data_IF_431729324100
#
_entry.id   IF_431729324100
#
_cell.length_a   1.000
_cell.length_b   1.000
_cell.length_c   1.000
_cell.angle_alpha   90.00
_cell.angle_beta   90.00
_cell.angle_gamma   90.00
#
_symmetry.space_group_name_H-M   'P 1'
#
loop_
_entity.id
_entity.type
_entity.pdbx_description
1 polymer ?
#
# COMPACT_ATOMS: atom_id res chain seq x y z
N UNK A 1 -15.43 20.46 20.49
CA UNK A 1 -16.74 20.29 20.51
C UNK A 1 -17.32 21.28 18.84
N UNK A 2 -15.98 22.89 18.76
CA UNK A 2 -16.05 23.15 17.60
C UNK A 2 -15.91 22.40 16.22
N UNK A 3 -15.03 21.49 15.86
CA UNK A 3 -14.27 20.45 15.07
C UNK A 3 -16.41 19.70 14.37
N UNK A 4 -17.24 19.79 15.01
CA UNK A 4 -18.02 18.90 14.45
C UNK A 4 -18.77 19.03 13.70
N UNK A 5 -19.23 20.90 13.73
CA UNK A 5 -20.27 21.95 13.17
C UNK A 5 -19.69 22.25 11.65
N UNK A 6 -18.24 22.08 11.38
CA UNK A 6 -18.02 22.06 9.99
C UNK A 6 -18.27 21.15 9.14
N UNK A 7 -18.17 19.40 9.68
CA UNK A 7 -18.28 18.71 8.73
C UNK A 7 -19.34 18.56 8.08
N UNK A 8 -20.39 19.06 8.75
CA UNK A 8 -22.06 19.02 8.42
C UNK A 8 -22.70 19.97 7.69
N UNK A 9 -21.44 21.02 7.03
CA UNK A 9 -21.49 22.41 6.24
C UNK A 9 -21.28 22.00 5.00
N UNK A 10 -20.74 20.73 4.40
CA UNK A 10 -20.67 20.17 3.03
C UNK A 10 -21.06 19.13 1.98
N UNK A 11 -22.18 19.04 3.13
CA UNK A 11 -22.97 18.04 2.33
C UNK A 11 -23.70 18.82 0.83
N UNK A 12 -22.99 19.11 -0.04
CA UNK A 12 -22.93 19.21 -1.70
C UNK A 12 -23.35 17.78 -1.88
N UNK A 13 -24.56 17.46 -2.46
CA UNK A 13 -24.76 16.41 -2.87
C UNK A 13 -24.02 15.87 -3.80
N UNK A 14 -23.09 14.71 -3.46
CA UNK A 14 -21.44 14.29 -4.30
C UNK A 14 -22.93 13.46 -5.29
N UNK A 15 -22.59 14.46 -6.81
CA UNK A 15 -22.66 13.03 -7.62
C UNK A 15 -21.40 12.58 -8.56
N UNK A 16 -21.87 11.20 -8.00
CA UNK A 16 -20.69 10.39 -8.23
C UNK A 16 -20.09 10.78 -9.78
N UNK A 17 -18.67 10.82 -9.17
CA UNK A 17 -17.67 11.43 -10.66
C UNK A 17 -17.91 9.81 -11.48
N UNK A 18 -17.72 10.58 -12.95
CA UNK A 18 -17.42 9.43 -13.55
C UNK A 18 -16.34 8.80 -13.87
N UNK A 19 -16.07 8.00 -13.71
CA UNK A 19 -14.40 7.02 -13.80
C UNK A 19 -13.75 6.86 -14.48
N UNK A 20 -12.71 7.54 -15.24
CA UNK A 20 -12.13 7.91 -16.39
C UNK A 20 -11.05 6.57 -16.76
N UNK A 21 -11.37 5.32 -16.46
CA UNK A 21 -10.87 3.84 -16.91
C UNK A 21 -12.37 2.94 -17.66
N UNK A 22 -11.23 2.00 -18.00
CA UNK A 22 -12.05 0.92 -18.68
C UNK A 22 -12.26 -0.32 -17.52
N UNK A 23 -13.41 -0.48 -17.67
CA UNK A 23 -14.16 -1.73 -17.32
C UNK A 23 -13.99 -2.90 -18.00
N UNK A 24 -13.16 -4.50 -17.30
CA UNK A 24 -13.30 -5.85 -18.06
C UNK A 24 -13.95 -7.05 -17.21
N UNK A 25 -14.99 -7.07 -17.45
CA UNK A 25 -15.83 -8.65 -16.42
C UNK A 25 -15.19 -9.67 -17.28
N UNK A 26 -15.20 -10.55 -16.41
CA UNK A 26 -15.09 -12.03 -17.15
C UNK A 26 -15.99 -12.85 -16.43
N UNK A 27 -16.29 -13.50 -17.49
CA UNK A 27 -17.25 -14.49 -16.86
C UNK A 27 -17.46 -15.75 -17.77
N UNK A 28 -16.47 -17.05 -16.91
CA UNK A 28 -16.01 -18.06 -17.30
C UNK A 28 -17.26 -19.16 -18.04
N UNK A 29 -17.19 -19.69 -18.88
CA UNK A 29 -17.95 -20.78 -19.59
C UNK A 29 -17.59 -21.64 -19.70
N UNK A 30 -18.00 -22.76 -19.86
CA UNK A 30 -18.04 -24.46 -20.35
C UNK A 30 -16.40 -24.68 -21.33
N UNK A 31 -16.49 -24.21 -21.97
CA UNK A 31 -15.42 -23.69 -23.76
C UNK A 31 -14.71 -22.04 -24.20
N UNK A 32 -15.63 -21.55 -23.00
CA UNK A 32 -14.66 -20.06 -23.75
C UNK A 32 -15.08 -19.39 -22.21
N UNK A 33 -14.10 -18.08 -22.65
CA UNK A 33 -14.19 -17.21 -21.35
C UNK A 33 -14.88 -15.67 -22.00
N UNK A 34 -15.93 -15.33 -21.05
CA UNK A 34 -16.83 -13.96 -22.24
C UNK A 34 -16.16 -13.07 -21.48
N UNK A 35 -15.73 -12.03 -22.39
CA UNK A 35 -15.02 -10.48 -21.89
C UNK A 35 -15.66 -9.52 -21.98
N UNK A 36 -16.67 -8.70 -21.00
CA UNK A 36 -17.79 -7.67 -21.29
C UNK A 36 -16.63 -6.86 -21.33
N UNK A 37 -16.27 -5.79 -22.14
CA UNK A 37 -15.60 -4.43 -22.03
C UNK A 37 -16.39 -3.17 -21.84
N UNK A 38 -15.98 -2.22 -20.78
CA UNK A 38 -16.65 -0.96 -21.24
C UNK A 38 -15.58 0.20 -21.42
N UNK A 39 -15.35 1.22 -22.45
CA UNK A 39 -14.47 1.90 -22.67
C UNK A 39 -15.68 3.03 -22.73
N UNK A 40 -14.57 4.51 -21.52
CA UNK A 40 -15.15 5.52 -22.46
C UNK A 40 -15.16 5.88 -23.63
N UNK A 41 -16.22 6.38 -24.39
CA UNK A 41 -16.20 6.84 -25.79
C UNK A 41 -15.26 7.38 -26.62
N UNK A 42 -14.57 8.68 -25.49
CA UNK A 42 -14.18 9.76 -25.99
C UNK A 42 -12.61 9.11 -25.68
N UNK A 43 -12.01 8.21 -25.07
CA UNK A 43 -10.90 7.82 -24.73
C UNK A 43 -10.49 6.62 -25.87
N UNK A 44 -11.59 5.68 -26.22
CA UNK A 44 -11.74 5.03 -27.48
C UNK A 44 -11.69 5.58 -28.72
N UNK A 45 -12.38 7.08 -29.08
CA UNK A 45 -12.07 8.06 -30.29
C UNK A 45 -10.34 8.39 -29.88
N UNK A 46 -10.39 8.92 -28.79
CA UNK A 46 -9.12 9.42 -29.40
C UNK A 46 -7.85 8.25 -29.33
N UNK A 47 -7.73 7.38 -28.69
CA UNK A 47 -7.05 6.22 -29.08
C UNK A 47 -7.05 5.33 -30.17
N UNK A 48 -8.05 5.44 -31.05
CA UNK A 48 -8.04 4.78 -32.29
C UNK A 48 -8.26 5.93 -33.00
N UNK A 49 -8.30 6.85 -33.15
CA UNK A 49 -8.20 7.60 -34.31
C UNK A 49 -9.86 7.47 -34.85
N UNK A 50 -10.45 6.56 -34.39
CA UNK A 50 -11.99 6.68 -34.89
C UNK A 50 -13.32 7.28 -34.63
N UNK A 51 -14.39 7.45 -35.55
CA UNK A 51 -15.28 7.95 -35.08
C UNK A 51 -16.66 7.43 -33.95
N UNK A 52 -16.99 8.20 -33.09
CA UNK A 52 -17.98 7.47 -31.91
C UNK A 52 -19.47 7.34 -33.30
N UNK A 53 -20.51 5.99 -33.45
CA UNK A 53 -21.60 6.18 -33.70
C UNK A 53 -21.92 5.03 -34.02
N UNK A 54 -23.45 4.96 -34.37
CA UNK A 54 -24.40 3.97 -34.16
C UNK A 54 -24.15 3.23 -35.01
N UNK A 55 -23.53 3.59 -36.42
CA UNK A 55 -23.66 3.10 -38.18
C UNK A 55 -22.51 2.24 -38.12
N UNK A 56 -22.98 1.31 -39.49
CA UNK A 56 -22.21 -0.35 -39.43
C UNK A 56 -21.03 0.26 -39.84
N UNK A 57 -20.17 1.36 -40.19
CA UNK A 57 -18.76 1.31 -40.25
C UNK A 57 -18.05 1.78 -39.33
N UNK A 58 -19.06 2.73 -37.93
CA UNK A 58 -18.33 3.17 -36.45
C UNK A 58 -17.80 1.44 -36.13
N UNK A 59 -19.13 0.51 -36.30
CA UNK A 59 -18.97 -0.36 -35.71
C UNK A 59 -17.61 -1.42 -35.90
N UNK A 60 -17.54 -1.48 -37.07
CA UNK A 60 -16.78 -2.27 -37.78
C UNK A 60 -15.47 -2.09 -37.84
N UNK A 61 -15.52 -0.35 -37.19
CA UNK A 61 -13.88 0.08 -37.17
C UNK A 61 -13.36 -0.36 -35.22
N UNK A 62 -14.52 -0.44 -34.56
CA UNK A 62 -14.77 -0.49 -32.86
C UNK A 62 -13.93 -2.03 -33.08
N UNK A 63 -14.96 -2.65 -33.76
CA UNK A 63 -14.59 -4.18 -33.43
C UNK A 63 -13.50 -5.09 -34.00
N UNK A 64 -12.80 -4.15 -35.13
CA UNK A 64 -10.82 -4.53 -35.58
C UNK A 64 -10.22 -3.13 -34.23
N UNK A 65 -10.83 -2.59 -33.65
CA UNK A 65 -9.85 -1.82 -32.79
C UNK A 65 -9.58 -3.17 -31.80
N UNK A 66 -10.66 -3.53 -30.73
CA UNK A 66 -10.80 -4.55 -30.02
C UNK A 66 -10.09 -5.31 -30.47
N UNK A 67 -10.85 -6.25 -31.53
CA UNK A 67 -10.09 -7.49 -31.73
C UNK A 67 -8.27 -7.28 -31.92
N UNK A 68 -7.46 -6.39 -32.68
CA UNK A 68 -6.15 -6.13 -32.33
C UNK A 68 -5.76 -6.20 -31.22
N UNK A 69 -6.09 -5.20 -30.04
CA UNK A 69 -5.95 -4.86 -29.05
C UNK A 69 -5.75 -5.61 -27.77
N UNK A 70 -6.91 -6.53 -27.83
CA UNK A 70 -7.43 -7.43 -26.84
C UNK A 70 -7.31 -8.70 -27.44
N UNK A 71 -6.68 -9.53 -26.52
CA UNK A 71 -6.11 -10.52 -26.74
C UNK A 71 -6.15 -11.44 -25.49
N UNK A 72 -6.16 -12.99 -25.70
CA UNK A 72 -5.49 -14.06 -24.87
C UNK A 72 -5.09 -15.15 -25.12
N UNK A 73 -4.06 -15.50 -24.16
CA UNK A 73 -2.77 -16.47 -24.58
C UNK A 73 -3.29 -17.29 -23.39
N UNK A 74 -2.51 -18.96 -23.89
CA UNK A 74 -3.00 -19.75 -22.71
C UNK A 74 -2.31 -21.41 -23.31
N UNK A 75 -1.93 -22.36 -22.73
CA UNK A 75 -1.38 -23.45 -23.04
C UNK A 75 -0.32 -23.48 -24.23
N UNK A 76 0.11 -22.39 -24.31
CA UNK A 76 1.60 -22.29 -25.39
C UNK A 76 1.11 -21.86 -26.60
N UNK A 77 0.16 -21.11 -26.67
CA UNK A 77 -0.87 -20.98 -28.31
C UNK A 77 -1.75 -18.93 -28.06
N UNK A 78 -1.86 -18.45 -28.61
CA UNK A 78 -2.70 -17.28 -28.78
C UNK A 78 -4.31 -18.07 -28.96
N UNK A 79 -5.12 -16.97 -27.86
CA UNK A 79 -6.68 -17.59 -27.99
C UNK A 79 -7.24 -17.22 -29.67
N UNK A 80 -8.19 -17.15 -29.81
CA UNK A 80 -9.32 -16.84 -30.74
C UNK A 80 -10.36 -15.93 -29.98
N UNK A 81 -10.12 -14.92 -30.58
CA UNK A 81 -10.96 -13.59 -29.64
C UNK A 81 -11.79 -13.34 -30.48
N UNK A 82 -13.16 -13.03 -30.80
CA UNK A 82 -14.39 -12.84 -31.54
C UNK A 82 -14.99 -11.45 -30.72
N UNK A 83 -15.50 -10.54 -31.22
CA UNK A 83 -16.17 -9.94 -30.76
C UNK A 83 -18.13 -10.03 -31.23
N UNK A 84 -18.19 -10.35 -30.39
CA UNK A 84 -19.68 -11.05 -30.58
C UNK A 84 -21.28 -9.89 -29.91
N UNK A 85 -20.79 -9.06 -29.78
CA UNK A 85 -21.66 -7.60 -29.43
C UNK A 85 -20.96 -6.57 -29.46
N UNK A 86 -21.65 -5.31 -29.74
CA UNK A 86 -20.73 -4.18 -29.53
C UNK A 86 -22.01 -3.19 -29.74
N UNK A 87 -21.74 -1.86 -28.66
CA UNK A 87 -22.90 -0.89 -28.91
C UNK A 87 -21.78 0.23 -28.25
N UNK A 88 -22.50 1.70 -28.72
CA UNK A 88 -21.83 2.96 -28.11
C UNK A 88 -23.10 3.59 -27.67
N UNK A 89 -23.29 2.99 -26.37
CA UNK A 89 -24.46 3.38 -25.09
C UNK A 89 -23.93 4.94 -24.27
N UNK A 90 -25.17 5.81 -24.52
CA UNK A 90 -25.29 7.12 -23.68
C UNK A 90 -25.93 6.45 -22.26
N UNK A 91 -24.99 6.84 -21.09
CA UNK A 91 -25.71 6.55 -19.74
C UNK A 91 -24.93 8.02 -18.72
N UNK A 92 -26.11 8.70 -18.12
CA UNK A 92 -25.75 9.84 -17.49
C UNK A 92 -25.25 11.16 -18.66
N UNK A 93 -25.33 11.18 -19.90
CA UNK A 93 -24.29 12.46 -20.11
C UNK A 93 -23.32 11.79 -20.76
N UNK A 94 -22.18 10.73 -20.32
CA UNK A 94 -21.18 10.39 -21.41
C UNK A 94 -22.02 9.13 -21.82
N UNK A 95 -21.00 9.25 -23.08
CA UNK A 95 -21.36 7.84 -24.35
C UNK A 95 -20.14 6.96 -24.40
N UNK A 96 -20.65 5.88 -23.66
CA UNK A 96 -19.38 4.47 -23.43
C UNK A 96 -19.81 3.28 -25.14
N UNK A 97 -18.62 2.88 -25.25
CA UNK A 97 -18.01 1.83 -26.00
C UNK A 97 -18.48 0.59 -24.97
N UNK A 98 -19.84 0.10 -25.45
CA UNK A 98 -19.75 -1.85 -24.46
C UNK A 98 -19.40 -2.73 -25.78
N UNK A 99 -18.79 -3.82 -24.92
CA UNK A 99 -18.94 -5.22 -25.88
C UNK A 99 -18.84 -6.32 -25.77
N UNK A 100 -19.19 -7.14 -25.72
CA UNK A 100 -18.80 -8.21 -25.35
C UNK A 100 -18.14 -9.45 -26.25
N UNK A 101 -16.52 -9.86 -25.74
CA UNK A 101 -15.80 -10.85 -26.62
C UNK A 101 -16.14 -12.44 -25.91
N UNK A 102 -15.74 -12.71 -27.54
CA UNK A 102 -15.46 -14.05 -27.06
C UNK A 102 -14.12 -14.62 -26.90
N UNK A 103 -13.51 -14.85 -25.90
CA UNK A 103 -11.89 -15.49 -25.82
C UNK A 103 -12.06 -17.42 -26.29
N UNK A 104 -11.40 -18.01 -26.73
CA UNK A 104 -11.30 -19.67 -26.81
C UNK A 104 -10.21 -19.95 -27.01
N UNK A 105 -9.56 -21.13 -26.77
CA UNK A 105 -8.53 -21.40 -26.72
C UNK A 105 -8.46 -22.19 -28.22
N UNK A 106 -7.49 -22.49 -28.60
CA UNK A 106 -7.01 -23.19 -29.80
C UNK A 106 -7.36 -24.61 -29.44
N UNK A 107 -6.68 -25.40 -28.80
CA UNK A 107 -6.67 -26.69 -28.61
C UNK A 107 -6.96 -26.44 -27.42
N UNK A 108 -7.76 -27.58 -26.49
CA UNK A 108 -8.10 -27.82 -25.53
C UNK A 108 -7.26 -27.66 -24.31
N UNK A 109 -7.09 -26.22 -24.08
CA UNK A 109 -6.24 -25.56 -23.23
C UNK A 109 -6.81 -25.39 -21.56
N UNK A 110 -6.06 -25.47 -20.33
CA UNK A 110 -6.78 -25.03 -19.08
C UNK A 110 -7.48 -23.36 -19.55
N UNK A 111 -8.82 -23.40 -19.55
CA UNK A 111 -9.50 -21.78 -19.05
C UNK A 111 -9.08 -21.00 -17.96
N UNK A 112 -8.85 -22.23 -17.17
CA UNK A 112 -8.20 -21.60 -15.97
C UNK A 112 -6.56 -20.99 -15.94
N UNK A 113 -5.88 -21.20 -16.53
CA UNK A 113 -4.85 -20.85 -16.49
C UNK A 113 -3.65 -19.54 -17.91
N UNK A 114 -4.37 -18.54 -18.24
CA UNK A 114 -4.27 -17.73 -19.11
C UNK A 114 -3.60 -16.58 -18.84
N UNK A 115 -3.04 -15.55 -20.06
CA UNK A 115 -2.64 -14.35 -19.81
C UNK A 115 -3.80 -13.33 -20.85
N UNK A 116 -4.17 -12.66 -19.43
CA UNK A 116 -5.22 -11.44 -20.94
C UNK A 116 -4.23 -9.95 -21.07
N UNK A 117 -4.12 -9.75 -22.51
CA UNK A 117 -2.97 -8.61 -23.03
C UNK A 117 -3.99 -7.85 -23.37
N UNK A 118 -3.58 -6.73 -23.16
CA UNK A 118 -4.42 -5.48 -23.17
C UNK A 118 -3.49 -4.08 -23.71
N UNK A 119 -4.04 -3.62 -25.24
CA UNK A 119 -3.55 -2.05 -25.45
C UNK A 119 -4.81 -1.51 -25.50
N UNK A 120 -6.09 -1.66 -25.38
CA UNK A 120 -6.71 -0.38 -26.09
C UNK A 120 -6.65 0.12 -24.58
N UNK A 121 -7.08 1.64 -25.33
CA UNK A 121 -6.68 2.90 -24.49
C UNK A 121 -5.50 3.21 -23.97
N UNK A 122 -4.83 2.56 -22.85
CA UNK A 122 -3.81 2.35 -22.14
C UNK A 122 -2.55 2.60 -23.28
N UNK A 123 -2.69 2.06 -24.11
CA UNK A 123 -1.51 2.37 -25.38
C UNK A 123 -1.10 3.60 -25.44
N UNK A 124 -1.98 4.79 -25.99
CA UNK A 124 -2.62 5.86 -26.34
C UNK A 124 -2.54 7.20 -25.10
N UNK A 125 -3.16 6.42 -24.10
CA UNK A 125 -3.41 7.23 -22.72
C UNK A 125 -2.49 6.82 -21.81
N UNK A 126 -1.54 7.56 -21.52
CA UNK A 126 -0.88 6.64 -20.18
C UNK A 126 -1.12 6.39 -18.93
N UNK A 127 -2.31 7.75 -18.58
CA UNK A 127 -2.65 7.62 -16.89
C UNK A 127 -4.65 6.85 -17.33
N UNK A 128 -4.38 6.41 -18.34
CA UNK A 128 -5.91 5.55 -18.48
C UNK A 128 -5.77 3.95 -18.00
N UNK A 129 -6.43 3.34 -17.26
CA UNK A 129 -6.29 2.02 -16.33
C UNK A 129 -7.39 1.60 -16.82
N UNK A 130 -7.62 0.20 -16.64
CA UNK A 130 -8.24 -1.24 -16.67
C UNK A 130 -8.78 -1.90 -15.66
N UNK A 131 -9.70 -1.78 -14.81
CA UNK A 131 -10.28 -2.60 -13.78
C UNK A 131 -10.67 -3.91 -14.47
N UNK A 132 -9.93 -5.18 -14.71
CA UNK A 132 -10.32 -6.65 -14.83
C UNK A 132 -11.08 -7.05 -13.30
N UNK A 133 -12.12 -7.70 -13.57
CA UNK A 133 -13.21 -7.89 -12.33
C UNK A 133 -13.47 -9.48 -13.11
N UNK A 134 -13.83 -10.36 -12.31
CA UNK A 134 -14.33 -11.24 -12.02
C UNK A 134 -15.76 -11.30 -11.41
N UNK A 135 -16.86 -11.43 -12.86
CA UNK A 135 -18.29 -11.71 -12.38
C UNK A 135 -18.51 -12.83 -12.19
N UNK A 136 -18.40 -14.03 -12.78
CA UNK A 136 -19.04 -15.45 -13.02
C UNK A 136 -17.96 -16.27 -13.09
N UNK A 137 -17.59 -17.56 -12.28
CA UNK A 137 -17.03 -18.71 -11.80
C UNK A 137 -17.39 -19.78 -11.53
N UNK A 138 -18.53 -20.33 -12.34
CA UNK A 138 -18.54 -22.04 -11.92
C UNK A 138 -18.10 -22.96 -10.87
N UNK A 139 -16.78 -22.62 -10.81
CA UNK A 139 -15.87 -23.10 -9.26
C UNK A 139 -15.14 -22.90 -8.02
N UNK A 140 -16.49 -21.51 -8.06
CA UNK A 140 -15.88 -20.38 -6.72
C UNK A 140 -17.15 -19.34 -6.73
N UNK A 141 -17.89 -19.71 -5.40
CA UNK A 141 -19.31 -18.89 -5.35
C UNK A 141 -18.64 -17.49 -5.07
N UNK A 142 -18.87 -16.58 -5.97
CA UNK A 142 -18.70 -15.14 -5.70
C UNK A 142 -19.79 -14.81 -4.95
N UNK A 143 -19.39 -13.37 -4.47
CA UNK A 143 -20.73 -12.37 -3.85
C UNK A 143 -21.22 -12.08 -4.96
N UNK A 144 -22.20 -11.37 -4.83
CA UNK A 144 -23.12 -10.32 -5.47
C UNK A 144 -22.39 -8.93 -6.02
N UNK A 145 -20.77 -8.89 -6.06
CA UNK A 145 -20.36 -8.06 -6.21
C UNK A 145 -19.06 -8.43 -6.93
N UNK A 146 -18.86 -8.34 -8.41
CA UNK A 146 -17.97 -8.74 -9.23
C UNK A 146 -16.41 -8.36 -8.23
N UNK A 147 -15.46 -9.29 -8.25
CA UNK A 147 -14.33 -9.47 -7.63
C UNK A 147 -12.81 -9.03 -8.36
N UNK A 148 -12.43 -7.91 -8.04
CA UNK A 148 -11.52 -7.08 -8.99
C UNK A 148 -10.39 -8.46 -9.13
N UNK A 149 -9.67 -8.73 -9.98
CA UNK A 149 -8.80 -9.98 -9.82
C UNK A 149 -7.37 -9.07 -10.51
N UNK A 150 -7.18 -7.17 -11.03
CA UNK A 150 -6.33 -7.35 -11.00
C UNK A 150 -6.08 -5.64 -12.54
N UNK A 151 -5.62 -5.06 -12.45
CA UNK A 151 -5.39 -3.65 -13.21
C UNK A 151 -4.28 -3.57 -14.08
N UNK A 152 -4.82 -3.05 -15.01
CA UNK A 152 -4.35 -3.04 -16.80
C UNK A 152 -3.29 -1.67 -16.97
N UNK A 153 -2.70 -1.04 -17.08
CA UNK A 153 -1.99 0.34 -17.53
C UNK A 153 -0.88 0.57 -18.44
N UNK A 154 -0.96 1.49 -18.62
CA UNK A 154 0.73 1.57 -20.10
C UNK A 154 2.00 0.63 -19.59
N UNK A 155 2.22 0.72 -18.43
CA UNK A 155 3.24 0.19 -18.16
C UNK A 155 3.21 -1.31 -17.39
N UNK A 156 1.98 -2.16 -17.52
CA UNK A 156 1.74 -3.71 -17.53
C UNK A 156 0.40 -4.05 -18.36
N UNK A 157 0.75 -4.21 -19.83
CA UNK A 157 -0.10 -4.12 -20.36
C UNK A 157 -0.74 -5.91 -20.56
N UNK A 158 -0.12 -6.81 -19.81
CA UNK A 158 -0.72 -8.52 -19.28
C UNK A 158 -0.86 -8.64 -18.46
N UNK A 159 -1.79 -9.51 -17.97
CA UNK A 159 -2.56 -10.16 -16.49
C UNK A 159 -2.51 -11.78 -16.78
N UNK A 160 -2.08 -12.10 -15.77
CA UNK A 160 -2.02 -13.20 -15.57
C UNK A 160 -3.22 -14.07 -14.93
N UNK A 161 -3.90 -14.64 -15.20
CA UNK A 161 -5.16 -14.73 -14.85
C UNK A 161 -4.95 -16.73 -14.57
N UNK A 162 -5.08 -16.78 -13.42
CA UNK A 162 -4.83 -18.51 -12.60
C UNK A 162 -6.29 -18.73 -11.97
N UNK A 163 -7.42 -19.75 -12.30
CA UNK A 163 -8.48 -19.88 -11.46
C UNK A 163 -8.34 -21.67 -10.99
N UNK A 164 -7.08 -21.35 -10.19
CA UNK A 164 -7.26 -23.00 -9.31
C UNK A 164 -7.64 -22.93 -8.24
N UNK A 165 -8.35 -24.01 -7.53
CA UNK A 165 -9.06 -23.80 -6.35
C UNK A 165 -7.99 -22.99 -5.72
N UNK A 166 -7.69 -21.92 -5.97
CA UNK A 166 -6.88 -20.98 -4.88
C UNK A 166 -7.36 -21.16 -3.55
N UNK A 167 -6.16 -21.71 -2.74
CA UNK A 167 -6.30 -22.09 -1.35
C UNK A 167 -6.83 -20.86 -0.52
N UNK A 168 -8.53 -20.93 0.39
CA UNK A 168 -8.78 -19.75 0.79
C UNK A 168 -8.19 -18.88 1.77
N UNK A 169 -6.96 -19.42 1.81
CA UNK A 169 -5.94 -18.88 2.70
C UNK A 169 -4.55 -17.65 1.34
N UNK A 170 -4.51 -18.27 0.23
CA UNK A 170 -4.08 -17.32 -0.65
C UNK A 170 -3.97 -16.06 -0.70
N UNK A 171 -5.32 -15.28 -0.67
CA UNK A 171 -5.74 -13.68 -0.82
C UNK A 171 -4.57 -13.51 0.02
N UNK A 172 -5.07 -14.00 1.73
CA UNK A 172 -4.68 -13.70 3.38
C UNK A 172 -3.10 -13.68 3.32
N UNK A 173 -2.41 -14.76 2.75
CA UNK A 173 -1.34 -14.66 2.29
C UNK A 173 -0.50 -13.29 1.60
N UNK A 174 -0.90 -13.34 0.59
CA UNK A 174 -0.80 -12.06 -0.38
C UNK A 174 -0.71 -10.79 0.70
N UNK A 175 -1.93 -10.66 0.62
CA UNK A 175 -2.63 -9.78 1.74
C UNK A 175 -0.94 -9.21 2.89
N UNK A 176 -0.62 -10.31 3.39
CA UNK A 176 -0.18 -10.44 4.59
C UNK A 176 1.68 -9.94 4.11
N UNK A 177 2.36 -10.84 2.66
CA UNK A 177 3.24 -9.96 2.10
C UNK A 177 3.30 -8.80 1.56
N UNK A 178 2.22 -7.95 1.00
CA UNK A 178 1.96 -6.79 0.86
C UNK A 178 1.94 -5.93 2.02
N UNK A 179 1.53 -6.27 2.82
CA UNK A 179 1.47 -5.62 4.09
C UNK A 179 3.24 -5.21 4.65
N UNK A 180 3.71 -6.41 4.89
CA UNK A 180 5.32 -6.77 4.70
C UNK A 180 6.00 -5.91 4.06
N UNK A 181 6.00 -5.84 2.73
CA UNK A 181 6.47 -5.37 2.08
C UNK A 181 6.34 -3.45 1.62
N UNK A 182 4.78 -2.55 2.68
CA UNK A 182 4.87 -1.71 2.53
C UNK A 182 5.61 -1.11 4.10
N UNK A 183 6.09 -2.07 5.33
CA UNK A 183 6.65 -1.44 5.94
C UNK A 183 8.52 -1.48 5.47
N UNK A 184 9.31 -2.66 4.80
CA UNK A 184 10.21 -2.26 4.28
C UNK A 184 10.73 -1.64 2.97
N UNK A 185 9.38 -1.84 2.19
CA UNK A 185 9.63 -0.08 1.53
C UNK A 185 9.19 1.39 2.08
N UNK A 186 8.49 1.39 3.15
CA UNK A 186 8.23 2.76 3.05
C UNK A 186 9.44 3.06 4.07
N UNK A 187 10.42 4.33 4.01
CA UNK A 187 11.46 4.48 4.41
C UNK A 187 11.17 5.87 5.83
N UNK A 188 9.71 6.50 5.49
CA UNK A 188 8.88 6.68 6.37
C UNK A 188 8.27 6.12 7.78
N UNK A 189 8.32 4.83 7.46
CA UNK A 189 7.81 3.81 8.52
C UNK A 189 9.17 3.59 8.92
N UNK A 190 9.85 2.79 8.26
CA UNK A 190 11.53 3.29 9.22
C UNK A 190 11.74 4.09 10.20
N UNK A 191 11.88 4.94 9.56
CA UNK A 191 12.68 6.22 10.35
C UNK A 191 11.47 6.43 11.72
N UNK A 192 9.78 6.46 11.14
CA UNK A 192 8.96 6.38 12.62
C UNK A 192 9.42 5.09 13.62
N UNK A 193 9.21 4.03 13.20
CA UNK A 193 9.69 2.75 14.29
C UNK A 193 10.87 2.96 14.96
N UNK A 194 11.79 3.26 13.78
CA UNK A 194 13.54 4.07 14.74
C UNK A 194 12.95 4.97 15.92
N UNK A 195 12.45 6.19 15.67
CA UNK A 195 12.11 6.98 16.59
C UNK A 195 11.46 7.01 17.79
N UNK A 196 10.35 5.79 17.64
CA UNK A 196 9.89 5.12 18.42
C UNK A 196 10.01 4.38 19.68
N UNK A 197 11.51 3.69 18.81
CA UNK A 197 12.42 2.45 19.65
C UNK A 197 13.23 2.61 20.15
N UNK A 198 13.92 4.12 20.00
CA UNK A 198 15.04 4.78 20.47
C UNK A 198 14.90 5.30 22.19
N UNK A 199 13.63 5.68 22.71
CA UNK A 199 13.30 6.01 24.16
C UNK A 199 13.48 4.67 24.95
N UNK A 200 12.87 3.34 24.06
CA UNK A 200 11.92 2.45 24.78
C UNK A 200 13.00 2.14 26.25
N UNK A 201 14.35 1.86 26.05
CA UNK A 201 14.97 1.34 27.12
C UNK A 201 15.31 2.28 28.67
N UNK A 202 14.33 3.51 28.22
CA UNK A 202 15.30 4.62 29.11
C UNK A 202 13.32 4.83 30.15
N UNK A 203 13.29 5.22 31.03
CA UNK A 203 12.50 6.08 32.30
C UNK A 203 12.76 7.14 32.01
N UNK A 204 11.54 7.96 31.75
CA UNK A 204 11.86 9.62 31.94
C UNK A 204 11.62 10.09 33.34
N UNK A 205 12.17 11.12 33.57
CA UNK A 205 12.16 11.47 35.10
C UNK A 205 12.47 13.45 34.64
N UNK A 206 10.96 13.81 35.19
CA UNK A 206 11.11 14.82 35.02
C UNK A 206 11.03 15.11 32.82
N UNK A 207 11.69 16.35 32.86
CA UNK A 207 11.94 16.42 31.27
C UNK A 207 13.12 15.72 30.68
N UNK A 208 13.86 15.25 31.07
CA UNK A 208 14.97 14.13 30.67
C UNK A 208 14.74 12.54 30.87
N UNK A 209 15.33 11.77 29.48
CA UNK A 209 15.29 10.86 29.86
C UNK A 209 16.71 10.31 30.71
N UNK A 210 16.60 9.47 31.82
CA UNK A 210 17.82 9.25 33.20
C UNK A 210 18.20 7.95 33.42
N UNK A 211 17.00 7.02 33.31
CA UNK A 211 17.37 5.89 34.18
C UNK A 211 17.19 4.66 32.99
N UNK A 212 18.13 3.95 32.88
CA UNK A 212 18.15 2.83 32.20
C UNK A 212 17.52 1.79 32.70
N UNK A 213 15.71 1.26 31.65
CA UNK A 213 14.77 -0.01 32.01
C UNK A 213 15.40 -1.49 31.48
N UNK A 214 15.20 -2.35 32.49
CA UNK A 214 15.63 -3.49 31.50
C UNK A 214 14.59 -4.20 30.68
N UNK A 215 15.64 -5.19 30.70
CA UNK A 215 15.01 -6.24 29.07
C UNK A 215 13.61 -5.95 28.87
N UNK A 216 13.31 -7.22 29.91
CA UNK A 216 11.81 -7.44 29.67
C UNK A 216 10.69 -6.38 30.04
N UNK A 217 11.03 -5.48 30.39
CA UNK A 217 10.19 -4.27 30.55
C UNK A 217 9.87 -3.49 29.23
N UNK A 218 11.41 -3.39 28.78
CA UNK A 218 11.60 -2.73 27.46
C UNK A 218 11.02 -3.15 26.40
N UNK A 219 10.94 -5.05 26.30
CA UNK A 219 10.21 -5.15 24.86
C UNK A 219 8.98 -5.66 25.10
N UNK A 220 8.40 -5.64 26.72
CA UNK A 220 6.99 -5.51 26.38
C UNK A 220 6.18 -4.18 26.21
N UNK A 221 6.80 -3.10 26.17
CA UNK A 221 6.81 -2.04 25.46
C UNK A 221 6.61 -1.64 24.18
N UNK A 222 7.62 -2.34 23.79
CA UNK A 222 7.78 -2.18 22.63
C UNK A 222 6.35 -3.06 21.91
N UNK A 223 5.85 -4.46 21.94
CA UNK A 223 4.88 -4.46 21.74
C UNK A 223 3.85 -4.00 22.14
N UNK A 224 3.58 -3.21 23.26
CA UNK A 224 2.56 -2.46 23.26
C UNK A 224 2.34 -1.39 22.23
N UNK A 225 3.73 -0.74 21.71
CA UNK A 225 3.26 0.54 21.35
C UNK A 225 3.31 -0.06 19.75
N UNK A 226 4.06 -1.53 19.35
CA UNK A 226 3.52 -2.05 17.84
C UNK A 226 2.19 -2.36 17.39
N UNK A 227 1.50 -3.02 18.49
CA UNK A 227 0.22 -3.40 18.48
C UNK A 227 -1.01 -2.59 18.82
N UNK A 228 -0.60 -1.16 19.35
CA UNK A 228 -1.61 0.13 19.63
C UNK A 228 -0.78 1.01 18.26
N UNK A 229 -0.05 1.06 17.68
CA UNK A 229 -0.04 1.40 15.52
C UNK A 229 -0.76 0.88 15.02
N UNK A 230 -0.79 -0.53 15.26
CA UNK A 230 -1.57 -1.44 13.94
C UNK A 230 -3.16 -1.24 14.20
N UNK A 231 -3.02 -1.34 15.62
CA UNK A 231 -4.76 -1.15 16.15
C UNK A 231 -5.15 0.13 15.76
N UNK A 232 -4.53 1.29 15.47
CA UNK A 232 -4.81 2.25 14.88
C UNK A 232 -4.85 2.14 13.33
N UNK A 233 -4.21 2.09 12.79
CA UNK A 233 -3.72 1.26 11.67
C UNK A 233 -4.87 1.05 10.99
N UNK A 234 -5.16 -0.37 11.65
CA UNK A 234 -6.29 -1.38 10.90
C UNK A 234 -7.90 -0.36 11.25
N UNK A 235 -8.19 0.17 12.56
CA UNK A 235 -9.45 1.26 12.60
C UNK A 235 -9.44 2.14 11.31
N UNK A 236 -8.63 2.80 11.32
CA UNK A 236 -8.75 4.11 9.85
C UNK A 236 -8.73 3.04 8.57
N UNK A 237 -7.87 2.21 8.29
CA UNK A 237 -7.77 1.20 7.02
C UNK A 237 -9.67 0.53 6.77
N UNK A 238 -10.11 0.41 8.24
CA UNK A 238 -11.66 -0.13 8.17
C UNK A 238 -12.48 1.03 7.88
N UNK A 239 -12.30 1.88 8.29
CA UNK A 239 -13.22 3.20 8.23
C UNK A 239 -13.07 3.50 6.96
N UNK A 240 -11.80 3.48 5.93
CA UNK A 240 -11.61 4.03 4.98
C UNK A 240 -12.67 3.35 4.02
N UNK A 241 -11.95 2.26 3.91
CA UNK A 241 -12.75 1.17 2.87
C UNK A 241 -14.27 0.81 3.31
N UNK A 242 -14.66 0.64 4.19
CA UNK A 242 -16.28 0.63 4.99
C UNK A 242 -17.06 2.04 4.66
N UNK A 243 -16.71 2.82 5.03
CA UNK A 243 -17.03 3.77 5.14
C UNK A 243 -17.03 5.37 4.29
N UNK A 244 -15.70 5.16 3.39
CA UNK A 244 -15.70 5.95 2.36
C UNK A 244 -15.13 7.04 3.17
N UNK A 245 -13.89 7.26 4.36
CA UNK A 245 -13.33 8.33 4.59
C UNK A 245 -12.28 8.46 4.03
N UNK A 246 -12.58 9.39 3.01
CA UNK A 246 -11.49 10.58 2.03
C UNK A 246 -11.02 11.51 2.49
N UNK A 247 -9.36 11.43 2.53
CA UNK A 247 -8.88 12.95 2.83
C UNK A 247 -7.76 12.98 1.85
N UNK A 248 -7.88 14.68 1.72
CA UNK A 248 -6.41 15.12 0.60
C UNK A 248 -4.98 13.85 0.87
N UNK A 249 -4.51 13.79 -0.04
CA UNK A 249 -3.42 12.59 0.33
C UNK A 249 -2.23 13.51 0.86
N UNK A 250 -1.96 14.76 0.28
CA UNK A 250 -1.28 16.00 0.75
C UNK A 250 -1.12 16.03 2.24
N UNK A 251 -2.54 16.27 2.72
CA UNK A 251 -2.80 16.36 4.42
C UNK A 251 -2.57 15.26 5.02
N UNK A 252 -2.34 14.09 4.41
CA UNK A 252 -1.83 12.93 5.42
C UNK A 252 -0.59 12.39 5.07
N UNK A 253 0.34 13.26 3.96
CA UNK A 253 1.51 12.84 3.97
C UNK A 253 2.33 14.12 5.13
N UNK A 254 1.98 14.94 4.95
CA UNK A 254 1.92 15.77 5.81
C UNK A 254 2.21 15.71 7.56
N UNK A 255 0.70 14.64 7.66
CA UNK A 255 0.31 14.44 8.90
C UNK A 255 1.41 13.16 9.20
N UNK A 256 1.97 11.87 8.55
CA UNK A 256 2.17 11.03 8.41
C UNK A 256 4.28 11.63 8.89
N UNK A 257 4.49 12.87 8.13
CA UNK A 257 5.57 13.35 8.38
C UNK A 257 5.68 14.16 10.07
N UNK A 258 5.10 14.49 10.15
CA UNK A 258 4.63 15.07 11.35
C UNK A 258 4.64 14.09 12.61
N UNK A 259 4.28 13.16 12.12
CA UNK A 259 4.08 12.04 13.71
C UNK A 259 5.64 11.59 13.71
N UNK A 260 6.36 11.19 12.69
CA UNK A 260 7.12 10.94 12.88
C UNK A 260 8.74 12.58 13.30
N UNK A 261 8.33 13.10 12.81
CA UNK A 261 9.05 14.70 13.83
C UNK A 261 8.68 14.53 15.35
N UNK A 262 7.32 14.50 15.34
CA UNK A 262 6.94 14.25 17.31
C UNK A 262 7.81 12.82 17.95
N UNK A 263 7.48 11.92 17.06
CA UNK A 263 8.14 10.87 17.72
C UNK A 263 9.76 10.99 17.86
N UNK A 264 10.31 11.28 16.86
CA UNK A 264 11.65 12.08 16.82
C UNK A 264 11.98 13.21 18.12
N UNK A 265 10.89 14.37 18.37
CA UNK A 265 11.27 15.22 19.22
C UNK A 265 10.87 14.32 20.97
N UNK A 266 10.24 13.69 20.89
CA UNK A 266 9.91 12.60 22.29
C UNK A 266 10.87 11.65 22.50
N UNK A 267 12.05 11.55 21.27
CA UNK A 267 13.40 10.49 21.37
C UNK A 267 14.35 11.10 21.55
N UNK A 268 14.23 12.36 21.26
CA UNK A 268 15.34 13.21 22.31
C UNK A 268 14.93 14.25 23.66
N UNK A 269 13.59 14.68 23.98
CA UNK A 269 13.27 14.83 25.12
C UNK A 269 11.76 14.44 25.31
N UNK A 270 11.68 13.64 26.42
CA UNK A 270 10.15 13.20 26.94
C UNK A 270 9.18 14.04 26.75
N UNK A 271 8.06 14.49 25.73
CA UNK A 271 7.22 15.48 25.59
C UNK A 271 5.71 14.51 25.81
N UNK A 272 5.54 13.24 26.17
CA UNK A 272 4.49 12.92 26.56
C UNK A 272 4.81 11.40 27.16
N UNK A 273 5.43 11.68 28.00
CA UNK A 273 6.01 9.99 28.65
C UNK A 273 4.81 9.29 29.56
N UNK A 274 4.76 8.14 29.64
CA UNK A 274 3.95 7.47 29.35
C UNK A 274 2.27 7.10 29.33
N UNK A 275 2.58 7.96 27.83
CA UNK A 275 1.52 8.00 27.00
C UNK A 275 1.89 7.57 25.95
N UNK A 276 2.75 7.20 25.55
CA UNK A 276 3.68 6.31 24.50
C UNK A 276 2.64 5.34 23.47
N UNK A 277 2.10 4.38 24.14
CA UNK A 277 1.20 3.71 23.91
C UNK A 277 -0.45 4.31 23.15
N UNK A 278 -1.08 5.32 23.57
CA UNK A 278 -1.93 6.23 22.80
C UNK A 278 -1.09 7.12 22.07
N UNK A 279 -0.01 7.88 21.88
CA UNK A 279 0.75 8.43 20.83
C UNK A 279 0.90 7.62 19.85
N UNK A 280 1.53 6.09 19.92
CA UNK A 280 1.50 5.53 18.51
C UNK A 280 0.31 4.43 17.95
N UNK A 281 -0.82 5.00 18.95
CA UNK A 281 -2.48 4.19 18.38
C UNK A 281 -3.09 5.46 17.49
N UNK A 282 -2.75 6.46 17.93
CA UNK A 282 -3.19 8.21 17.55
C UNK A 282 -1.63 7.99 16.14
N UNK A 283 -0.85 8.09 15.85
CA UNK A 283 -0.24 7.93 14.61
C UNK A 283 -0.46 6.80 13.45
N UNK A 284 -0.72 5.50 14.13
CA UNK A 284 -1.36 4.57 13.66
C UNK A 284 -2.55 4.93 12.84
N UNK A 285 -3.63 5.75 13.33
CA UNK A 285 -4.70 6.35 12.94
C UNK A 285 -4.37 6.84 11.51
N UNK A 286 -3.16 7.96 11.90
CA UNK A 286 -2.82 8.88 10.73
C UNK A 286 -2.23 7.92 9.45
N UNK A 287 -1.31 7.18 10.02
CA UNK A 287 -0.81 6.03 9.01
C UNK A 287 -1.51 5.19 8.07
N UNK A 288 -2.50 4.84 8.73
CA UNK A 288 -3.78 3.59 7.78
C UNK A 288 -4.98 4.69 6.87
N UNK A 289 -4.45 6.08 7.08
CA UNK A 289 -5.22 6.62 6.09
C UNK A 289 -4.23 7.08 4.86
N UNK A 290 -3.23 7.32 5.06
CA UNK A 290 -2.06 7.03 4.29
C UNK A 290 -2.23 6.24 3.10
N UNK A 291 -2.26 4.92 3.45
CA UNK A 291 -2.30 3.52 2.58
C UNK A 291 -3.91 3.45 2.33
N UNK A 292 -5.00 3.66 2.56
CA UNK A 292 -6.42 3.82 2.54
C UNK A 292 -6.70 5.11 0.97
N UNK A 293 -5.59 5.50 1.18
CA UNK A 293 -5.68 6.54 -0.16
C UNK A 293 -4.75 6.28 -1.57
N UNK A 294 -4.03 5.39 -1.14
CA UNK A 294 -3.25 4.08 -1.89
C UNK A 294 -4.07 3.31 -2.47
N UNK A 295 -4.20 2.79 -1.40
CA UNK A 295 -5.48 1.11 -2.24
C UNK A 295 -6.72 2.12 -2.50
N UNK A 296 -6.99 2.57 -2.43
CA UNK A 296 -7.76 3.45 -3.90
C UNK A 296 -7.98 3.99 -5.27
N UNK A 297 -6.23 4.07 -4.97
CA UNK A 297 -6.01 4.59 -6.28
C UNK A 297 -5.79 3.55 -6.59
N UNK A 298 -5.13 2.53 -5.70
CA UNK A 298 -4.68 1.27 -7.09
C UNK A 298 -5.88 0.06 -7.30
N UNK A 299 -6.92 0.27 -6.61
CA UNK A 299 -8.14 -0.50 -6.82
C UNK A 299 -8.13 -1.78 -6.24
N UNK A 300 -7.50 -2.38 -5.59
CA UNK A 300 -7.13 -4.06 -4.71
C UNK A 300 -7.67 -4.04 -4.36
N UNK A 301 -8.57 -5.59 -4.15
CA UNK A 301 -9.26 -6.32 -3.47
C UNK A 301 -8.72 -6.49 -2.24
N UNK A 302 -7.87 -6.18 -1.50
CA UNK A 302 -7.13 -6.04 -0.52
C UNK A 302 -8.08 -5.12 0.47
N UNK A 303 -8.38 -4.23 0.09
CA UNK A 303 -9.45 -2.72 0.23
C UNK A 303 -10.88 -3.47 0.64
N UNK A 304 -11.30 -3.93 -0.22
CA UNK A 304 -12.75 -5.05 -0.29
C UNK A 304 -13.18 -5.86 0.15
N UNK A 305 -11.97 -6.52 1.20
CA UNK A 305 -12.60 -8.05 1.53
C UNK A 305 -11.66 -7.74 3.11
N UNK A 306 -12.30 -7.95 4.38
CA UNK A 306 -12.01 -7.89 5.60
C UNK A 306 -10.98 -9.01 5.95
N UNK A 307 -11.11 -9.98 5.28
CA UNK A 307 -9.77 -10.56 5.22
C UNK A 307 -8.57 -10.50 5.05
N UNK A 308 -8.31 -10.18 3.90
CA UNK A 308 -7.24 -9.25 3.50
C UNK A 308 -7.06 -7.73 4.17
N UNK A 309 -7.41 -7.38 4.25
CA UNK A 309 -7.26 -6.35 5.70
C UNK A 309 -6.74 -6.37 6.42
N UNK A 310 -7.26 -7.55 7.23
CA UNK A 310 -6.61 -8.86 8.28
C UNK A 310 -5.18 -9.27 7.99
N UNK A 311 -5.06 -9.57 7.17
CA UNK A 311 -3.65 -10.30 6.49
C UNK A 311 -2.45 -9.22 6.33
N UNK A 312 -3.06 -8.25 5.66
CA UNK A 312 -2.52 -6.92 5.35
C UNK A 312 -1.53 -6.46 6.94
N UNK A 313 -2.60 -6.09 7.75
CA UNK A 313 -2.28 -5.44 9.21
C UNK A 313 -1.44 -6.64 9.51
N UNK A 314 -1.63 -8.09 9.41
CA UNK A 314 -0.54 -8.83 10.35
C UNK A 314 0.86 -9.18 9.85
N UNK A 315 1.25 -8.97 8.25
CA UNK A 315 2.03 -8.36 7.87
C UNK A 315 2.71 -7.11 7.80
N UNK A 316 2.25 -6.25 8.40
CA UNK A 316 2.55 -5.07 8.97
C UNK A 316 3.39 -5.29 10.59
N UNK A 317 2.15 -5.85 11.82
CA UNK A 317 2.61 -6.12 12.42
C UNK A 317 4.37 -7.20 12.76
N UNK A 318 3.96 -8.18 11.77
CA UNK A 318 5.06 -8.97 11.62
C UNK A 318 6.50 -8.44 11.94
N UNK A 319 6.50 -7.86 10.15
CA UNK A 319 7.41 -6.88 10.24
C UNK A 319 8.08 -5.81 11.37
N UNK A 320 7.23 -5.58 11.62
CA UNK A 320 7.53 -4.67 12.95
C UNK A 320 8.21 -5.35 14.53
N UNK A 321 7.26 -6.33 14.24
CA UNK A 321 8.15 -6.96 15.58
C UNK A 321 9.61 -7.61 15.41
N UNK A 322 9.94 -8.35 14.17
CA UNK A 322 10.72 -8.56 14.09
C UNK A 322 11.63 -7.64 14.24
N UNK A 323 11.79 -6.12 13.38
CA UNK A 323 12.71 -5.32 13.44
C UNK A 323 12.95 -4.89 15.20
N UNK A 324 12.05 -5.01 15.64
CA UNK A 324 11.97 -4.57 17.25
C UNK A 324 12.92 -5.67 17.70
N UNK A 325 12.52 -7.24 18.06
CA UNK A 325 13.38 -8.06 17.87
C UNK A 325 14.69 -7.85 17.93
N UNK A 326 15.42 -7.55 16.93
CA UNK A 326 16.34 -7.50 16.51
C UNK A 326 17.20 -5.82 17.10
N UNK A 327 16.30 -5.13 16.97
CA UNK A 327 17.04 -3.45 17.58
C UNK A 327 16.94 -3.35 18.82
N UNK A 328 15.64 -3.93 19.66
CA UNK A 328 15.31 -3.26 20.83
C UNK A 328 16.83 -4.18 21.49
N UNK A 329 17.34 -5.41 21.57
CA UNK A 329 17.77 -6.00 22.86
C UNK A 329 19.68 -5.10 22.66
N UNK A 330 19.96 -3.95 21.22
CA UNK A 330 21.02 -3.82 21.23
C UNK A 330 20.53 -2.40 21.84
N UNK A 331 19.41 -1.59 21.82
CA UNK A 331 19.21 -0.33 22.33
C UNK A 331 19.56 -0.91 23.75
N UNK A 332 18.81 -1.79 24.58
CA UNK A 332 18.92 -2.25 25.99
C UNK A 332 20.56 -2.24 26.52
N UNK A 333 21.22 -3.03 25.67
CA UNK A 333 22.26 -3.49 26.01
C UNK A 333 23.31 -2.19 25.87
N UNK A 334 23.47 -1.07 24.63
CA UNK A 334 23.63 0.64 24.69
C UNK A 334 23.24 1.17 25.77
N UNK A 335 21.96 0.84 26.40
CA UNK A 335 21.43 2.29 27.45
C UNK A 335 22.09 1.92 28.21
N UNK A 336 22.59 0.83 28.79
CA UNK A 336 23.72 0.55 30.06
C UNK A 336 24.65 1.98 29.58
N UNK A 337 24.93 2.52 28.90
CA UNK A 337 26.58 3.06 28.65
C UNK A 337 26.37 4.40 28.83
N UNK A 338 27.19 5.32 28.45
CA UNK A 338 26.88 6.55 28.62
C UNK A 338 26.46 7.41 27.20
N UNK A 339 26.92 6.60 26.22
CA UNK A 339 26.88 6.58 24.55
C UNK A 339 25.66 6.96 24.11
N UNK A 340 24.47 5.87 24.95
CA UNK A 340 23.26 6.00 24.14
C UNK A 340 22.90 7.03 24.40
N UNK A 341 23.26 8.45 25.32
CA UNK A 341 22.56 9.33 24.81
C UNK A 341 22.94 10.23 23.84
N UNK A 342 24.43 10.33 23.29
CA UNK A 342 24.80 10.55 22.14
C UNK A 342 23.90 9.78 20.91
N UNK A 343 24.12 8.76 20.74
CA UNK A 343 23.22 7.34 19.87
C UNK A 343 21.82 8.01 19.59
N UNK A 344 21.44 8.29 21.04
CA UNK A 344 19.56 8.59 20.65
C UNK A 344 19.37 9.92 20.05
N UNK A 345 20.21 10.91 20.91
CA UNK A 345 20.00 11.90 20.45
C UNK A 345 20.30 12.39 19.13
N UNK A 346 21.48 11.76 18.56
CA UNK A 346 22.20 11.97 17.24
C UNK A 346 20.81 11.12 16.36
N UNK A 347 20.61 10.24 16.54
CA UNK A 347 19.88 9.45 15.36
C UNK A 347 18.19 10.20 15.60
N UNK A 348 17.88 10.64 16.40
CA UNK A 348 16.66 11.01 16.78
C UNK A 348 16.45 12.66 15.98
N UNK A 349 17.83 13.29 16.21
CA UNK A 349 18.17 14.62 15.43
C UNK A 349 17.95 14.36 13.71
N UNK A 350 18.54 13.00 13.84
CA UNK A 350 18.96 12.67 12.18
C UNK A 350 17.07 12.32 11.59
N UNK A 351 16.52 11.46 12.41
CA UNK A 351 14.71 11.65 12.27
C UNK A 351 14.22 12.67 12.02
N UNK A 352 14.03 13.97 12.70
CA UNK A 352 14.02 14.83 12.88
C UNK A 352 13.91 15.80 11.65
N UNK A 353 15.42 15.98 11.32
CA UNK A 353 15.44 16.75 9.98
C UNK A 353 14.84 15.94 8.79
N UNK A 354 15.14 14.48 8.66
CA UNK A 354 14.57 13.93 7.50
C UNK A 354 12.73 14.60 7.58
N UNK A 355 12.11 13.97 8.58
CA UNK A 355 10.72 14.76 8.71
C UNK A 355 10.23 16.35 8.21
N UNK A 356 11.18 16.94 8.90
CA UNK A 356 11.27 18.12 9.09
C UNK A 356 11.05 18.57 6.88
N UNK A 357 12.33 18.01 5.88
CA UNK A 357 12.48 17.69 4.97
C UNK A 357 11.25 17.56 4.21
N UNK A 358 10.38 16.15 4.41
CA UNK A 358 9.33 16.03 4.29
C UNK A 358 8.37 16.41 4.13
N UNK A 359 7.52 17.02 5.42
CA UNK A 359 6.83 18.71 5.80
C UNK A 359 6.70 19.72 4.64
N UNK A 360 8.36 19.79 4.31
CA UNK A 360 8.58 21.04 3.60
C UNK A 360 8.15 21.00 1.96
N UNK A 361 8.53 19.66 1.78
CA UNK A 361 8.32 18.90 0.46
C UNK A 361 6.79 18.70 0.43
N UNK A 362 6.14 17.76 1.20
CA UNK A 362 4.38 17.92 0.71
C UNK A 362 4.31 19.03 1.24
N UNK A 363 4.59 19.92 1.50
CA UNK A 363 3.98 21.58 1.66
C UNK A 363 3.94 22.66 0.49
N UNK A 364 5.80 22.40 0.47
CA UNK A 364 6.17 23.42 -0.96
C UNK A 364 6.36 23.34 -1.88
N UNK A 365 5.97 21.74 -2.49
CA UNK A 365 7.03 20.79 -3.97
C UNK A 365 8.27 20.97 -3.85
N UNK A 366 9.07 20.41 -3.00
CA UNK A 366 10.95 20.61 -3.80
C UNK A 366 10.69 19.89 -5.02
N UNK A 367 11.63 20.15 -5.57
CA UNK A 367 12.47 19.60 -6.72
C UNK A 367 12.32 18.18 -7.21
N UNK A 368 11.97 17.46 -7.79
CA UNK A 368 12.20 15.85 -7.98
C UNK A 368 13.45 15.98 -8.04
N UNK A 369 14.39 16.45 -8.68
CA UNK A 369 15.91 15.88 -8.63
C UNK A 369 16.18 15.67 -7.04
N UNK A 370 15.74 17.12 -6.25
CA UNK A 370 16.29 16.82 -4.96
C UNK A 370 15.83 15.88 -3.85
N UNK A 371 14.00 15.80 -4.22
CA UNK A 371 13.63 14.40 -4.24
C UNK A 371 13.97 13.24 -4.12
N UNK A 372 14.41 12.66 -5.23
CA UNK A 372 14.34 11.65 -5.39
C UNK A 372 15.87 11.05 -5.28
N UNK A 373 17.04 12.21 -4.68
CA UNK A 373 18.17 11.60 -4.41
C UNK A 373 18.22 11.97 -2.78
N UNK A 374 17.20 12.95 -2.04
CA UNK A 374 17.25 12.79 -0.48
C UNK A 374 16.12 11.14 -0.28
N UNK A 375 15.26 10.96 -0.92
CA UNK A 375 15.07 9.24 -0.73
C UNK A 375 15.77 8.45 -1.02
N UNK A 376 17.00 8.41 -1.65
CA UNK A 376 17.32 7.44 -1.99
C UNK A 376 18.70 7.22 -0.58
N UNK A 377 19.21 8.20 -0.21
CA UNK A 377 20.19 9.04 0.60
C UNK A 377 19.74 8.36 1.88
N UNK A 378 18.45 8.83 1.99
CA UNK A 378 18.00 8.22 3.76
C UNK A 378 17.36 6.74 3.49
N UNK A 379 17.21 6.17 2.35
CA UNK A 379 16.99 4.60 2.18
C UNK A 379 18.15 3.95 2.75
N UNK A 380 18.97 4.53 1.92
CA UNK A 380 20.62 3.72 1.78
C UNK A 380 20.70 3.77 3.58
N UNK A 381 20.94 5.01 3.59
CA UNK A 381 21.30 5.51 5.42
C UNK A 381 20.63 4.93 6.39
N UNK A 382 19.22 4.80 6.17
CA UNK A 382 18.69 4.12 7.25
C UNK A 382 18.76 2.61 7.46
N UNK A 383 19.10 2.05 6.18
CA UNK A 383 19.95 0.95 6.81
C UNK A 383 21.27 0.95 7.38
N UNK A 384 21.52 1.39 7.03
CA UNK A 384 23.20 1.62 7.44
C UNK A 384 23.13 2.09 9.02
N UNK A 385 22.10 2.98 9.47
CA UNK A 385 21.66 3.09 10.86
C UNK A 385 21.61 1.87 11.57
N UNK A 386 20.57 1.01 11.18
CA UNK A 386 19.98 -0.74 11.64
C UNK A 386 20.85 -1.11 11.70
N UNK A 387 21.93 -1.38 10.70
CA UNK A 387 23.36 -2.30 11.27
C UNK A 387 24.04 -1.44 11.70
N UNK A 388 24.35 -0.10 12.20
CA UNK A 388 25.28 0.35 12.97
C UNK A 388 24.44 0.05 14.60
N UNK A 389 23.27 -0.11 14.63
CA UNK A 389 23.19 -0.10 16.41
C UNK A 389 23.40 -1.30 16.44
N UNK A 390 22.65 -2.71 15.80
CA UNK A 390 23.15 -3.52 16.20
C UNK A 390 24.52 -4.44 16.51
N UNK A 391 25.49 -3.31 15.22
CA UNK A 391 26.92 -3.58 15.56
C UNK A 391 27.76 -2.91 17.26
N UNK A 392 26.64 -1.87 17.06
CA UNK A 392 26.97 -1.38 18.22
C UNK A 392 27.01 -1.89 19.64
N UNK A 393 25.56 -2.70 19.48
CA UNK A 393 25.12 -3.47 20.67
C UNK A 393 25.83 -4.38 20.92
N UNK A 394 26.12 -5.18 19.68
CA UNK A 394 27.64 -6.80 19.65
C UNK A 394 28.93 -6.18 20.64
N UNK A 395 29.04 -5.02 19.82
CA UNK A 395 30.84 -4.85 20.59
C UNK A 395 30.67 -4.29 22.27
N UNK A 396 29.55 -3.51 22.58
CA UNK A 396 28.85 -3.84 24.13
C UNK A 396 29.03 -4.87 24.89
N UNK A 397 27.93 -6.26 24.24
CA UNK A 397 27.86 -7.39 24.40
C UNK A 397 29.50 -7.84 25.04
N UNK A 398 30.21 -7.47 23.76
CA UNK A 398 31.60 -8.55 24.00
C UNK A 398 32.41 -8.12 24.58
N UNK A 399 32.49 -6.18 24.71
CA UNK A 399 33.27 -5.61 26.09
C UNK A 399 33.36 -6.59 27.61
N UNK A 400 31.84 -6.26 27.55
CA UNK A 400 31.43 -6.99 29.16
C UNK A 400 31.65 -8.17 29.36
N UNK A 401 31.58 -9.03 28.21
CA UNK A 401 31.83 -10.59 28.40
C UNK A 401 33.80 -10.74 28.70
N UNK A 402 34.34 -10.19 28.23
CA UNK A 402 35.73 -10.29 28.10
C UNK A 402 36.04 -9.50 29.75
N UNK A 403 35.77 -8.14 29.90
CA UNK A 403 35.49 -7.81 31.77
C UNK A 403 35.28 -8.29 32.65
N UNK A 404 34.29 -9.61 32.38
CA UNK A 404 33.36 -10.45 33.62
C UNK A 404 34.20 -11.94 33.24
N UNK A 405 35.81 -12.10 32.35
CA UNK A 405 36.53 -12.89 32.61
C UNK A 405 37.58 -12.73 33.57
N UNK A 406 37.37 -14.34 34.87
CA UNK A 406 38.24 -14.12 35.80
C UNK A 406 39.82 -14.27 35.22
N UNK A 407 40.44 -13.06 36.05
CA UNK A 407 42.51 -13.25 35.61
C UNK A 407 42.52 -14.48 36.37
N UNK A 408 42.64 -15.33 35.50
CA UNK A 408 43.85 -16.43 35.60
C UNK A 408 44.94 -16.07 36.53
N UNK A 409 45.37 -16.10 37.66
CA UNK A 409 46.54 -15.55 38.50
C UNK A 409 47.13 -17.11 38.48
#
# INVERSE_FOLDING_TARGET
>A
MAWLIAVTALTATARAHQAPNSEAYLDFQADHVELEVVIPAAEYAYASGHRVGQDDAAHAQAQRYLADTIAANGGGGLWRTQVERLAFITQDGSQDLIATLSLTPQDPADLRDFTLNWRAVIGAVPDHFVLVMLRRDPATKLGDEPDVIGTLRANRTALAIQRGAAHPWMPFANAVSLGAGHILGGVDHLAFLLALLLPLPLIARGARWREARGGRPTIRSAAILISGFTLGHSATLLAASLGGLTLPGTLVEILIALSVLIAAIHAIRPIFPQREALFATLFGLVHGLGFAGYLSSTDLSVARNIGTLIGFNFGIELVQIAIALAIVPALVTIAATRAYHWLRSGLALLCAVIAAIWVVDRYFGLAETFVTLFEAVVETGMILVFFGVLTAGVIVIARRTIADRPRLV
#
